data_IF_161986595167
#
_entry.id   IF_161986595167
#
_cell.length_a   1.000
_cell.length_b   1.000
_cell.length_c   1.000
_cell.angle_alpha   90.00
_cell.angle_beta   90.00
_cell.angle_gamma   90.00
#
_symmetry.space_group_name_H-M   'P 1'
#
loop_
_entity.id
_entity.type
_entity.pdbx_description
1 polymer ?
#
# COMPACT_ATOMS: atom_id res chain seq x y z
N UNK A 1 42.66 -30.37 -52.22
CA UNK A 1 43.10 -30.55 -53.65
C UNK A 1 41.61 -29.39 -54.34
N UNK A 2 41.99 -28.35 -54.21
CA UNK A 2 42.51 -27.12 -54.64
C UNK A 2 42.36 -27.36 -56.38
N UNK A 3 41.75 -26.53 -56.65
CA UNK A 3 41.96 -25.36 -57.70
C UNK A 3 40.44 -24.53 -58.10
N UNK A 4 40.31 -23.54 -57.89
CA UNK A 4 41.36 -21.83 -58.16
C UNK A 4 41.05 -21.72 -60.04
N UNK A 5 39.69 -20.87 -60.17
CA UNK A 5 39.58 -19.44 -60.22
C UNK A 5 39.89 -19.57 -61.95
N UNK A 6 39.16 -18.38 -62.28
CA UNK A 6 39.00 -16.83 -62.20
C UNK A 6 37.29 -16.30 -63.22
N UNK A 7 36.99 -15.31 -62.79
CA UNK A 7 36.22 -14.00 -62.88
C UNK A 7 36.57 -12.86 -63.74
N UNK A 8 35.14 -12.71 -63.88
CA UNK A 8 34.90 -10.98 -64.49
C UNK A 8 33.90 -10.53 -64.09
N UNK A 9 33.52 -9.69 -63.32
CA UNK A 9 33.85 -8.12 -63.31
C UNK A 9 32.49 -7.68 -63.50
N UNK A 10 31.76 -6.59 -63.31
CA UNK A 10 32.53 -5.18 -62.53
C UNK A 10 30.82 -4.50 -61.90
N UNK A 11 30.95 -4.18 -60.61
CA UNK A 11 31.07 -2.97 -59.53
C UNK A 11 29.90 -1.88 -59.91
N UNK A 12 29.21 -1.57 -58.76
CA UNK A 12 28.83 -0.68 -58.49
C UNK A 12 27.03 -0.48 -58.74
N UNK A 13 26.43 -0.25 -57.80
CA UNK A 13 26.17 0.88 -56.88
C UNK A 13 25.99 0.57 -55.18
N UNK A 14 27.30 1.31 -54.54
CA UNK A 14 27.03 1.59 -52.93
C UNK A 14 25.57 2.22 -52.42
N UNK A 15 25.18 1.84 -51.47
CA UNK A 15 25.29 2.32 -50.26
C UNK A 15 24.32 1.60 -48.99
N UNK A 16 25.25 1.01 -48.26
CA UNK A 16 25.80 0.71 -46.99
C UNK A 16 24.26 1.49 -45.80
N UNK A 17 23.95 0.60 -44.74
CA UNK A 17 24.70 0.53 -43.74
C UNK A 17 23.49 -0.60 -42.74
N UNK A 18 24.23 -1.49 -42.47
CA UNK A 18 23.76 -1.89 -40.93
C UNK A 18 22.45 -1.21 -40.39
N UNK A 19 21.41 -2.51 -40.09
CA UNK A 19 21.05 -3.01 -38.76
C UNK A 19 19.97 -4.09 -38.72
N UNK A 20 20.34 -5.15 -38.68
CA UNK A 20 19.43 -6.33 -38.55
C UNK A 20 20.43 -6.77 -36.94
N UNK A 21 19.41 -7.25 -36.06
CA UNK A 21 20.17 -7.22 -34.58
C UNK A 21 19.78 -6.12 -34.02
N UNK A 22 18.96 -6.13 -33.34
CA UNK A 22 18.67 -5.59 -31.34
C UNK A 22 16.80 -5.49 -31.47
N UNK A 23 16.28 -6.61 -30.97
CA UNK A 23 15.33 -6.49 -29.79
C UNK A 23 13.62 -5.71 -30.42
N UNK A 24 13.29 -6.79 -30.55
CA UNK A 24 11.34 -7.05 -29.75
C UNK A 24 11.46 -6.69 -28.28
N UNK A 25 10.72 -5.36 -28.53
CA UNK A 25 10.09 -5.19 -27.40
C UNK A 25 9.49 -3.97 -27.53
N UNK A 26 7.97 -3.54 -28.15
CA UNK A 26 7.99 -2.21 -28.01
C UNK A 26 6.40 -2.16 -28.92
N UNK A 27 5.71 -3.10 -28.48
CA UNK A 27 4.04 -3.21 -28.36
C UNK A 27 3.43 -2.14 -27.47
N UNK A 28 3.72 -0.73 -27.85
CA UNK A 28 2.32 0.57 -26.96
C UNK A 28 1.15 -0.34 -27.16
N UNK A 29 0.55 -0.81 -26.33
CA UNK A 29 -1.08 -1.14 -26.67
C UNK A 29 -1.73 0.03 -26.79
N UNK A 30 -1.67 0.98 -27.41
CA UNK A 30 -2.53 2.06 -28.03
C UNK A 30 -3.75 1.69 -27.74
N UNK A 31 -4.86 1.53 -27.25
CA UNK A 31 -6.27 1.81 -26.75
C UNK A 31 -6.53 2.76 -27.37
N UNK A 32 -7.84 2.50 -28.40
CA UNK A 32 -8.31 3.56 -29.00
C UNK A 32 -8.94 4.58 -27.84
N UNK A 33 -8.32 5.83 -28.16
CA UNK A 33 -9.15 6.97 -27.82
C UNK A 33 -10.28 7.17 -27.98
N UNK A 34 -11.67 6.97 -26.56
CA UNK A 34 -12.97 7.30 -27.64
C UNK A 34 -13.51 8.21 -28.58
N UNK A 35 -13.99 7.98 -29.81
CA UNK A 35 -14.13 8.92 -30.63
C UNK A 35 -15.09 10.36 -29.68
N UNK A 36 -14.68 11.34 -30.06
CA UNK A 36 -15.23 12.37 -29.22
C UNK A 36 -13.79 13.04 -27.89
N UNK A 37 -13.40 12.70 -27.49
CA UNK A 37 -12.54 13.15 -26.12
C UNK A 37 -11.30 13.83 -26.58
N UNK A 38 -11.32 15.04 -25.87
CA UNK A 38 -10.31 16.51 -25.89
C UNK A 38 -9.34 15.60 -26.03
N UNK A 39 -8.41 16.03 -27.23
CA UNK A 39 -6.66 15.55 -27.46
C UNK A 39 -6.14 16.08 -25.94
N UNK A 40 -5.92 17.06 -24.80
CA UNK A 40 -5.59 17.75 -24.17
C UNK A 40 -6.03 16.40 -22.88
N UNK A 41 -7.15 16.00 -22.49
CA UNK A 41 -7.75 15.41 -21.57
C UNK A 41 -7.27 14.23 -22.00
N UNK A 42 -6.76 13.25 -23.17
CA UNK A 42 -6.68 12.22 -23.02
C UNK A 42 -4.80 12.13 -23.12
N UNK A 43 -4.48 13.16 -23.29
CA UNK A 43 -2.84 13.22 -23.05
C UNK A 43 -2.32 13.28 -21.53
N UNK A 44 -3.59 14.14 -21.04
CA UNK A 44 -3.51 14.18 -19.59
C UNK A 44 -3.76 12.83 -18.56
N UNK A 45 -4.70 12.03 -19.21
CA UNK A 45 -4.93 10.32 -18.72
C UNK A 45 -3.78 9.96 -19.34
N UNK A 46 -3.10 10.09 -20.03
CA UNK A 46 -1.98 9.07 -20.53
C UNK A 46 -0.54 8.92 -19.49
N UNK A 47 -0.39 10.65 -19.80
CA UNK A 47 0.83 10.54 -18.58
C UNK A 47 0.37 10.37 -17.22
N UNK A 48 -1.04 10.18 -16.65
CA UNK A 48 -1.05 9.36 -15.53
C UNK A 48 -1.29 8.22 -15.20
N UNK A 49 -1.35 7.84 -16.56
CA UNK A 49 -0.98 6.23 -16.61
C UNK A 49 0.31 5.96 -16.40
N UNK A 50 1.22 6.50 -17.05
CA UNK A 50 2.75 6.08 -17.48
C UNK A 50 3.05 6.39 -15.92
N UNK A 51 2.60 7.27 -15.57
CA UNK A 51 3.58 7.53 -14.02
C UNK A 51 2.84 6.27 -13.34
N UNK A 52 1.82 5.99 -12.65
CA UNK A 52 1.28 4.73 -12.07
C UNK A 52 2.01 3.48 -12.70
N UNK A 53 2.15 3.22 -14.09
CA UNK A 53 3.00 2.15 -14.35
C UNK A 53 4.60 2.30 -14.13
N UNK A 54 4.71 3.62 -14.11
CA UNK A 54 6.09 3.48 -13.18
C UNK A 54 6.55 3.39 -11.85
N UNK A 55 5.20 3.62 -10.90
CA UNK A 55 5.17 3.53 -9.81
C UNK A 55 4.95 2.26 -9.42
N UNK A 56 4.52 1.17 -10.35
CA UNK A 56 4.15 0.04 -9.72
C UNK A 56 4.56 -0.73 -8.49
N UNK A 57 5.72 -1.01 -8.42
CA UNK A 57 6.48 -1.86 -7.55
C UNK A 57 6.64 -1.28 -6.34
N UNK A 58 5.66 -0.18 -6.10
CA UNK A 58 5.25 0.62 -4.92
C UNK A 58 4.49 0.70 -4.20
N UNK A 59 3.57 0.17 -5.33
CA UNK A 59 2.20 0.70 -4.89
C UNK A 59 1.04 -0.77 -3.93
N UNK A 60 0.72 -0.28 -3.42
CA UNK A 60 0.22 -1.04 -2.35
C UNK A 60 -1.65 -0.94 -2.09
N UNK A 61 -2.34 -1.91 -2.89
CA UNK A 61 -3.83 -2.01 -2.68
C UNK A 61 -4.43 -1.49 -0.93
N UNK A 62 -5.24 -0.38 -1.20
CA UNK A 62 -6.00 -0.22 -0.20
C UNK A 62 -4.99 0.84 0.45
N UNK A 63 -3.81 0.99 0.23
CA UNK A 63 -2.99 2.05 1.30
C UNK A 63 -2.62 3.72 0.28
N UNK A 64 -2.07 4.65 0.16
CA UNK A 64 -1.87 5.64 0.30
C UNK A 64 0.01 5.35 0.09
N UNK A 65 0.29 5.48 -0.90
CA UNK A 65 1.95 5.83 -1.05
C UNK A 65 2.65 6.82 -1.53
N UNK A 66 3.85 7.37 -1.50
CA UNK A 66 4.86 8.23 -1.84
C UNK A 66 6.00 7.62 -2.62
N UNK A 67 6.71 7.99 -3.58
CA UNK A 67 7.88 7.98 -4.10
C UNK A 67 9.27 8.41 -3.81
N UNK A 68 8.80 9.63 -3.09
CA UNK A 68 10.14 10.38 -2.36
C UNK A 68 10.33 10.39 -0.94
N UNK A 69 11.27 10.92 -0.72
CA UNK A 69 11.79 11.78 0.57
C UNK A 69 10.61 13.02 0.50
N UNK A 70 9.96 13.44 1.75
CA UNK A 70 8.94 14.58 1.20
C UNK A 70 10.34 15.29 2.34
N UNK A 71 9.58 16.66 1.65
CA UNK A 71 9.79 17.70 2.59
C UNK A 71 9.12 17.96 4.11
N UNK A 72 9.12 18.43 4.59
CA UNK A 72 8.61 18.02 6.67
C UNK A 72 7.37 18.86 6.43
N UNK A 73 6.68 19.63 5.71
CA UNK A 73 5.71 20.43 5.47
C UNK A 73 4.79 19.07 4.64
N UNK A 74 5.34 18.50 3.21
CA UNK A 74 4.94 17.32 2.88
C UNK A 74 4.48 16.30 3.42
N UNK A 75 5.79 16.08 4.60
CA UNK A 75 5.33 14.82 5.26
C UNK A 75 4.15 14.91 6.45
N UNK A 76 4.01 16.38 6.70
CA UNK A 76 2.92 16.37 7.33
C UNK A 76 1.65 16.10 6.50
N UNK A 77 1.40 16.56 5.36
CA UNK A 77 0.24 17.14 4.37
C UNK A 77 0.36 15.35 4.28
N UNK A 78 1.10 14.48 3.81
CA UNK A 78 0.84 12.71 3.40
C UNK A 78 0.65 12.25 4.62
N UNK A 79 0.90 12.58 5.75
CA UNK A 79 0.66 11.90 7.34
C UNK A 79 -0.87 12.00 7.38
N UNK A 80 -1.37 13.54 7.16
CA UNK A 80 -2.57 14.39 7.29
C UNK A 80 -3.44 13.09 6.13
N UNK A 81 -3.06 13.05 4.74
CA UNK A 81 -4.05 12.07 4.15
C UNK A 81 -3.92 10.60 4.25
N UNK A 82 -2.90 9.96 4.80
CA UNK A 82 -2.70 8.75 5.60
C UNK A 82 -3.80 8.26 6.84
N UNK A 83 -4.01 9.70 7.58
CA UNK A 83 -4.79 9.20 7.92
C UNK A 83 -7.05 9.47 7.79
N UNK A 84 -6.88 10.64 6.92
CA UNK A 84 -7.76 10.87 6.50
C UNK A 84 -8.90 9.98 5.23
N UNK A 85 -7.88 9.11 4.21
CA UNK A 85 -8.30 8.86 3.21
C UNK A 85 -8.32 7.04 4.24
N UNK A 86 -10.10 6.68 3.84
CA UNK A 86 -10.02 5.04 3.87
C UNK A 86 -10.62 4.62 2.31
N UNK A 87 -9.73 3.95 1.77
CA UNK A 87 -9.40 3.34 0.64
C UNK A 87 -9.77 1.92 0.78
N UNK A 88 -10.41 1.78 -0.73
CA UNK A 88 -11.04 0.81 -1.00
C UNK A 88 -10.02 -0.40 -1.32
N UNK A 89 -10.20 -1.44 -1.09
CA UNK A 89 -8.67 -2.55 -1.48
C UNK A 89 -8.98 -3.01 -2.63
N UNK A 90 -9.58 -2.14 -3.45
CA UNK A 90 -9.30 -2.57 -5.43
C UNK A 90 -8.90 -1.46 -5.53
N UNK A 91 -7.98 -0.54 -4.73
CA UNK A 91 -7.83 0.90 -5.58
C UNK A 91 -6.57 1.21 -5.01
N UNK A 92 -5.37 1.64 -6.14
CA UNK A 92 -4.37 2.43 -5.42
C UNK A 92 -3.91 3.80 -5.30
N UNK A 93 -3.39 4.30 -4.40
CA UNK A 93 -3.27 5.50 -4.22
C UNK A 93 -1.87 6.29 -4.34
N UNK A 94 -1.51 7.05 -5.01
CA UNK A 94 -0.26 8.19 -4.83
C UNK A 94 -0.57 9.30 -4.50
N UNK A 95 0.19 10.00 -3.27
CA UNK A 95 0.66 11.09 -3.34
C UNK A 95 1.65 11.76 -4.08
N UNK A 96 1.65 12.69 -4.48
CA UNK A 96 2.76 13.02 -6.04
C UNK A 96 3.06 14.72 -5.10
N UNK A 97 4.32 14.95 -4.56
CA UNK A 97 4.15 16.18 -3.65
C UNK A 97 4.33 17.42 -4.98
N UNK A 98 4.19 18.73 -4.41
CA UNK A 98 4.98 19.56 -5.47
C UNK A 98 6.15 19.65 -5.84
N UNK A 99 6.92 19.69 -7.20
CA UNK A 99 8.20 19.23 -7.77
C UNK A 99 8.59 18.00 -7.94
N UNK A 100 7.41 16.84 -7.68
CA UNK A 100 8.04 15.90 -8.15
C UNK A 100 8.54 15.26 -9.71
N UNK A 101 7.60 16.15 -10.50
CA UNK A 101 7.50 15.63 -11.87
C UNK A 101 9.11 15.59 -12.34
N UNK A 102 9.62 16.68 -11.85
CA UNK A 102 10.91 17.05 -12.34
C UNK A 102 12.02 15.83 -11.18
N UNK A 103 11.65 15.58 -10.50
CA UNK A 103 12.65 14.60 -9.57
C UNK A 103 12.71 13.05 -10.54
N UNK A 104 11.44 12.70 -10.85
CA UNK A 104 11.20 11.31 -10.82
C UNK A 104 12.04 10.97 -12.29
N UNK A 105 12.82 12.11 -13.41
CA UNK A 105 13.17 11.87 -14.41
C UNK A 105 11.71 12.07 -15.30
N UNK A 106 10.43 12.05 -14.27
CA UNK A 106 9.26 11.44 -15.70
C UNK A 106 9.22 12.64 -16.72
N UNK A 107 9.57 13.58 -16.42
CA UNK A 107 9.44 14.84 -17.64
C UNK A 107 10.57 15.01 -18.32
N UNK A 108 11.84 13.67 -18.44
CA UNK A 108 12.76 13.56 -19.56
C UNK A 108 11.45 11.96 -20.28
N UNK A 109 11.26 11.18 -19.69
CA UNK A 109 10.17 10.09 -20.75
C UNK A 109 9.10 10.60 -21.36
N UNK A 110 8.61 11.45 -20.74
CA UNK A 110 7.44 12.15 -21.51
C UNK A 110 7.88 12.51 -22.57
N UNK A 111 6.64 12.80 -23.86
CA UNK A 111 7.41 13.06 -24.98
C UNK A 111 6.65 14.60 -24.88
N UNK A 112 7.33 15.12 -26.10
CA UNK A 112 7.41 16.93 -25.93
C UNK A 112 6.21 17.18 -26.02
N UNK A 113 5.04 16.35 -26.26
CA UNK A 113 3.44 16.89 -26.21
C UNK A 113 2.80 16.69 -25.26
N UNK A 114 3.50 15.92 -24.11
CA UNK A 114 2.84 15.30 -22.99
C UNK A 114 3.50 16.42 -21.90
N UNK A 115 4.49 16.67 -21.75
CA UNK A 115 5.41 17.40 -21.45
C UNK A 115 4.77 18.92 -20.98
N UNK A 116 4.05 19.55 -21.96
CA UNK A 116 3.18 20.69 -22.17
C UNK A 116 2.01 20.76 -21.31
N UNK A 117 1.17 19.13 -21.42
CA UNK A 117 0.29 18.71 -20.79
C UNK A 117 0.46 18.77 -19.16
N UNK A 118 1.50 18.53 -18.37
CA UNK A 118 1.81 17.75 -17.43
C UNK A 118 1.10 18.52 -16.16
N UNK A 119 0.46 18.14 -15.39
CA UNK A 119 0.13 19.55 -14.43
C UNK A 119 0.49 20.11 -13.77
N UNK A 120 0.19 21.65 -13.56
CA UNK A 120 1.17 22.71 -12.70
C UNK A 120 1.90 21.72 -11.16
N UNK A 121 2.75 22.52 -10.84
CA UNK A 121 3.81 21.88 -9.69
C UNK A 121 2.84 21.82 -8.52
N UNK A 122 2.16 21.27 -8.40
CA UNK A 122 1.17 21.11 -7.40
C UNK A 122 1.03 19.59 -6.76
N UNK A 123 0.54 19.69 -5.21
CA UNK A 123 0.19 18.76 -4.78
C UNK A 123 -0.50 17.93 -5.17
N UNK A 124 -1.01 16.66 -5.31
CA UNK A 124 -1.83 15.69 -6.63
C UNK A 124 -1.81 14.52 -5.43
N UNK A 125 -2.94 13.92 -5.13
CA UNK A 125 -3.07 12.29 -5.38
C UNK A 125 -3.95 11.42 -6.64
N UNK A 126 -2.72 10.51 -6.94
CA UNK A 126 -3.85 10.05 -8.36
C UNK A 126 -3.99 8.51 -7.71
N UNK A 127 -5.36 8.04 -8.17
CA UNK A 127 -5.91 7.03 -7.76
C UNK A 127 -6.52 6.04 -8.93
N UNK A 128 -6.29 4.75 -9.09
CA UNK A 128 -7.03 4.09 -9.97
C UNK A 128 -7.24 2.47 -9.75
N UNK A 129 -7.53 2.00 -10.16
CA UNK A 129 -8.42 0.33 -9.97
C UNK A 129 -6.83 -0.50 -10.20
N UNK A 130 -7.02 -1.31 -9.47
CA UNK A 130 -5.42 -2.67 -9.27
C UNK A 130 -5.41 -3.02 -10.46
N UNK A 131 -4.25 -2.58 -11.29
CA UNK A 131 -3.63 -2.62 -12.53
C UNK A 131 -5.05 -2.20 -14.27
N UNK A 132 -5.77 -1.61 -13.44
CA UNK A 132 -6.83 -0.79 -14.28
C UNK A 132 -6.73 0.54 -14.27
N UNK A 133 -5.85 0.75 -15.21
CA UNK A 133 -5.64 2.48 -15.33
C UNK A 133 -6.20 3.00 -16.48
N UNK A 134 -7.73 2.67 -16.91
CA UNK A 134 -8.35 3.08 -17.70
C UNK A 134 -9.07 4.04 -16.58
N UNK A 135 -10.14 3.75 -15.47
CA UNK A 135 -9.87 4.74 -14.77
C UNK A 135 -8.93 5.38 -14.00
N UNK A 136 -8.60 6.58 -14.34
CA UNK A 136 -7.77 7.52 -12.91
C UNK A 136 -9.10 8.64 -12.71
N UNK A 137 -8.46 8.55 -10.99
CA UNK A 137 -9.03 9.85 -10.45
C UNK A 137 -7.81 10.76 -9.87
N UNK A 138 -8.00 11.89 -10.18
CA UNK A 138 -7.20 12.60 -9.37
C UNK A 138 -7.91 13.92 -8.66
N UNK A 139 -6.92 13.86 -6.92
CA UNK A 139 -7.35 15.19 -6.13
C UNK A 139 -6.18 16.03 -6.46
N UNK A 140 -6.40 17.06 -6.90
CA UNK A 140 -6.11 18.93 -6.22
C UNK A 140 -5.76 18.92 -4.68
N UNK A 141 -5.19 18.88 -3.92
CA UNK A 141 -5.31 19.60 -2.87
C UNK A 141 -4.26 20.94 -2.36
N UNK A 142 -3.68 21.62 -3.66
CA UNK A 142 -3.42 22.94 -3.52
C UNK A 142 -4.34 24.12 -3.24
N UNK A 143 -4.04 24.95 -2.16
CA UNK A 143 -4.83 26.20 -2.13
C UNK A 143 -5.49 26.89 -3.02
N UNK A 144 -4.92 26.99 -4.22
CA UNK A 144 -5.08 27.69 -5.21
C UNK A 144 -6.42 27.37 -6.23
N UNK A 145 -6.35 26.40 -6.21
CA UNK A 145 -7.56 25.09 -7.21
C UNK A 145 -7.36 23.85 -6.17
N UNK A 146 -8.18 23.29 -5.32
CA UNK A 146 -8.38 22.59 -5.03
C UNK A 146 -9.69 21.85 -5.53
N UNK A 147 -9.55 20.44 -6.47
CA UNK A 147 -10.11 19.70 -7.02
C UNK A 147 -10.50 18.20 -7.74
N UNK A 148 -11.41 17.74 -7.66
CA UNK A 148 -11.53 16.36 -8.13
C UNK A 148 -11.33 16.25 -9.59
N UNK A 149 -10.85 15.71 -10.21
CA UNK A 149 -11.30 14.68 -11.75
C UNK A 149 -11.25 13.66 -11.87
N UNK A 150 -11.96 13.06 -12.69
CA UNK A 150 -12.29 11.60 -12.73
C UNK A 150 -12.07 11.27 -14.11
N UNK A 151 -11.15 10.83 -14.97
CA UNK A 151 -11.06 9.95 -16.10
C UNK A 151 -11.46 8.99 -16.50
N UNK A 152 -11.86 8.77 -17.58
CA UNK A 152 -12.15 7.15 -18.25
C UNK A 152 -11.78 7.24 -20.06
N UNK A 153 -11.05 6.21 -20.23
CA UNK A 153 -10.30 5.96 -20.97
C UNK A 153 -10.05 6.48 -22.33
N UNK A 154 -9.35 7.67 -21.35
CA UNK A 154 -8.82 9.33 -22.05
C UNK A 154 -9.92 10.26 -22.48
N UNK A 155 -10.93 10.39 -21.72
CA UNK A 155 -11.52 11.39 -21.52
C UNK A 155 -12.32 11.91 -20.30
N UNK A 156 -12.70 13.47 -19.71
CA UNK A 156 -13.05 13.61 -18.36
C UNK A 156 -14.84 13.44 -18.36
N UNK A 157 -14.62 12.05 -17.02
CA UNK A 157 -16.05 11.94 -16.99
C UNK A 157 -16.37 12.77 -16.09
N UNK A 158 -16.18 13.11 -15.30
CA UNK A 158 -16.56 14.37 -13.83
C UNK A 158 -15.17 15.16 -13.17
N UNK A 159 -15.55 16.65 -13.07
CA UNK A 159 -14.75 17.33 -12.00
C UNK A 159 -15.80 18.09 -11.02
N UNK A 160 -15.16 17.83 -10.01
CA UNK A 160 -15.85 18.68 -8.79
C UNK A 160 -14.88 19.47 -8.60
N UNK A 161 -15.00 21.15 -8.06
CA UNK A 161 -14.26 22.00 -6.99
C UNK A 161 -14.57 22.24 -6.05
N UNK A 162 -13.78 22.69 -5.25
CA UNK A 162 -13.69 22.77 -3.62
C UNK A 162 -13.43 24.52 -3.62
N UNK A 163 -13.96 25.06 -1.95
CA UNK A 163 -13.56 26.02 -2.24
C UNK A 163 -12.21 25.62 -0.49
N UNK A 164 -12.15 24.76 0.12
CA UNK A 164 -10.74 24.49 0.55
C UNK A 164 -10.43 23.29 -0.20
N UNK A 165 -8.86 22.85 0.51
CA UNK A 165 -8.04 21.59 0.27
C UNK A 165 -8.72 21.03 1.00
N UNK A 166 -9.26 20.94 2.42
CA UNK A 166 -9.99 20.32 3.41
C UNK A 166 -11.30 19.50 2.85
N UNK A 167 -11.94 20.62 2.11
CA UNK A 167 -13.38 19.81 2.04
C UNK A 167 -13.23 18.70 0.65
N UNK A 168 -11.85 19.26 -0.29
CA UNK A 168 -11.59 17.83 -1.37
C UNK A 168 -11.55 16.89 -0.44
N UNK A 169 -10.16 16.71 0.39
CA UNK A 169 -9.66 15.81 1.17
C UNK A 169 -11.03 14.65 1.85
N UNK A 170 -12.29 15.79 2.57
CA UNK A 170 -12.87 14.94 3.11
C UNK A 170 -14.04 14.43 2.10
N UNK A 171 -14.34 14.88 0.82
CA UNK A 171 -15.04 14.02 0.15
C UNK A 171 -14.34 13.25 -0.43
N UNK A 172 -12.63 13.22 -0.65
CA UNK A 172 -12.04 12.44 -1.14
C UNK A 172 -12.12 10.61 -1.45
N UNK A 173 -12.30 10.09 -0.08
CA UNK A 173 -12.38 8.57 0.17
C UNK A 173 -13.90 8.42 -0.27
N UNK A 174 -15.31 9.20 -0.09
CA UNK A 174 -16.54 8.93 -0.85
C UNK A 174 -16.11 8.57 -2.37
N UNK A 175 -15.56 9.62 -2.70
CA UNK A 175 -15.47 9.61 -4.43
C UNK A 175 -14.37 8.05 -4.32
N UNK A 176 -13.31 8.20 -3.75
CA UNK A 176 -13.01 7.11 -4.57
C UNK A 176 -14.00 5.64 -4.42
N UNK A 177 -14.38 5.57 -3.16
CA UNK A 177 -15.40 4.30 -3.35
C UNK A 177 -16.63 4.54 -3.66
N UNK A 178 -17.44 5.59 -4.34
CA UNK A 178 -17.54 5.12 -5.64
C UNK A 178 -17.21 4.71 -6.87
N UNK A 179 -16.24 5.31 -7.47
CA UNK A 179 -15.50 4.86 -8.86
C UNK A 179 -14.58 3.48 -8.35
N UNK A 180 -14.02 3.09 -7.58
CA UNK A 180 -13.35 2.07 -7.51
C UNK A 180 -13.65 1.15 -5.92
N UNK A 181 -15.23 1.03 -5.94
CA UNK A 181 -15.46 0.09 -5.39
C UNK A 181 -15.38 -1.34 -6.44
N UNK A 182 -15.45 -2.91 -5.75
CA UNK A 182 -15.45 -4.21 -6.28
C UNK A 182 -16.46 -3.82 -7.24
N UNK A 183 -17.09 -4.20 -8.58
CA UNK A 183 -18.68 -4.62 -8.84
C UNK A 183 -18.95 -5.48 -8.42
N UNK A 184 -18.18 -6.10 -8.31
CA UNK A 184 -19.16 -7.82 -7.53
C UNK A 184 -19.08 -7.65 -6.20
N UNK A 185 -19.50 -8.59 -5.63
CA UNK A 185 -20.16 -9.15 -4.21
C UNK A 185 -18.43 -9.11 -4.17
N UNK A 186 -17.85 -8.81 -2.66
CA UNK A 186 -16.90 -8.77 -1.55
C UNK A 186 -16.93 -10.46 -1.08
N UNK A 187 -16.00 -10.90 -1.62
CA UNK A 187 -15.27 -12.27 -1.52
C UNK A 187 -15.00 -12.05 0.47
N UNK A 188 -14.75 -13.45 1.46
CA UNK A 188 -14.35 -13.32 2.36
C UNK A 188 -12.82 -12.75 2.36
N UNK A 189 -12.00 -12.91 1.58
CA UNK A 189 -10.68 -12.21 1.46
C UNK A 189 -10.73 -10.77 0.94
N UNK A 190 -11.60 -10.59 0.45
CA UNK A 190 -11.13 -8.87 0.55
C UNK A 190 -12.17 -8.42 1.25
N UNK A 191 -13.27 -8.80 2.91
CA UNK A 191 -12.94 -8.71 4.04
C UNK A 191 -11.76 -8.72 4.64
N UNK A 192 -10.98 -9.52 4.57
CA UNK A 192 -10.00 -9.73 5.19
C UNK A 192 -8.94 -8.62 4.80
N UNK A 193 -8.05 -8.62 3.72
CA UNK A 193 -7.87 -7.95 3.39
C UNK A 193 -7.91 -6.26 3.62
N UNK A 194 -9.18 -5.98 3.43
CA UNK A 194 -9.38 -4.60 3.84
C UNK A 194 -9.40 -4.38 5.29
N UNK A 195 -9.77 -5.24 6.28
CA UNK A 195 -9.90 -4.96 7.40
C UNK A 195 -8.36 -5.01 8.21
N UNK A 196 -7.74 -6.09 7.67
CA UNK A 196 -6.36 -6.30 8.12
C UNK A 196 -5.49 -5.48 7.72
N UNK A 197 -5.62 -4.62 6.71
CA UNK A 197 -4.94 -3.34 5.93
C UNK A 197 -5.07 -2.50 7.23
N UNK A 198 -6.32 -2.06 7.43
CA UNK A 198 -6.54 -0.52 8.43
C UNK A 198 -5.42 -0.51 9.38
N UNK A 199 -6.28 -1.96 9.87
CA UNK A 199 -5.69 -2.15 11.27
C UNK A 199 -4.21 -2.04 11.08
N UNK A 200 -3.66 -2.58 10.62
CA UNK A 200 -2.05 -2.24 10.31
C UNK A 200 -1.68 -0.97 10.33
N UNK A 201 -2.04 -0.26 9.28
CA UNK A 201 -1.73 1.10 9.06
C UNK A 201 -2.25 1.48 10.95
N UNK A 202 -3.01 1.66 11.15
CA UNK A 202 -3.46 2.16 12.55
C UNK A 202 -2.19 1.99 13.38
N UNK A 203 -1.79 1.24 13.61
CA UNK A 203 -0.85 0.09 14.42
C UNK A 203 0.30 0.80 14.20
N UNK A 204 1.20 1.18 12.81
CA UNK A 204 2.06 0.64 12.32
C UNK A 204 2.58 2.39 12.99
N UNK A 205 1.32 3.00 12.11
CA UNK A 205 1.51 4.33 12.40
C UNK A 205 1.19 5.27 13.81
N UNK A 206 0.48 4.45 14.67
CA UNK A 206 -0.24 4.79 15.92
C UNK A 206 -1.17 6.05 15.60
N UNK A 207 -1.92 5.56 14.87
CA UNK A 207 -3.30 6.28 14.32
C UNK A 207 -4.26 5.59 15.10
N UNK A 208 -5.18 6.25 16.16
CA UNK A 208 -6.20 5.64 17.47
C UNK A 208 -7.43 5.80 16.43
N UNK A 209 -7.93 6.65 15.93
CA UNK A 209 -9.20 7.21 14.95
C UNK A 209 -9.39 7.09 12.96
N UNK A 210 -8.03 6.32 13.02
CA UNK A 210 -7.99 6.22 11.17
C UNK A 210 -9.78 5.61 10.65
N UNK A 211 -10.25 6.74 10.16
CA UNK A 211 -11.30 6.21 8.95
C UNK A 211 -11.19 4.91 8.68
N UNK A 212 -13.22 4.19 8.31
CA UNK A 212 -12.84 3.15 8.20
C UNK A 212 -14.78 3.16 7.89
N UNK A 213 -14.89 2.60 6.46
CA UNK A 213 -16.02 1.77 5.96
C UNK A 213 -16.53 0.83 6.82
N UNK A 214 -17.27 1.01 7.83
CA UNK A 214 -17.93 0.02 8.75
C UNK A 214 -18.52 -1.14 8.06
N UNK A 215 -19.73 -1.01 6.92
CA UNK A 215 -20.46 -2.25 6.79
C UNK A 215 -19.34 -2.91 5.58
N UNK A 216 -17.93 -2.71 5.63
CA UNK A 216 -16.99 -3.63 5.34
C UNK A 216 -16.05 -4.11 5.89
N UNK A 217 -16.00 -3.61 7.17
CA UNK A 217 -15.09 -4.20 8.27
C UNK A 217 -15.46 -5.48 9.05
N UNK A 218 -14.87 -6.67 8.68
CA UNK A 218 -15.12 -7.82 9.89
C UNK A 218 -14.72 -7.62 11.16
N UNK A 219 -14.13 -6.77 11.55
CA UNK A 219 -14.55 -6.53 13.27
C UNK A 219 -15.48 -5.33 13.49
N UNK A 220 -16.10 -4.79 13.12
CA UNK A 220 -17.42 -4.90 12.93
C UNK A 220 -19.04 -5.44 12.75
N UNK A 221 -18.27 -6.30 11.99
CA UNK A 221 -19.50 -7.21 11.07
C UNK A 221 -18.54 -8.68 10.98
N UNK A 222 -18.28 -9.36 11.98
CA UNK A 222 -17.85 -10.64 12.67
C UNK A 222 -18.11 -11.70 11.12
N UNK A 223 -19.46 -12.05 10.89
CA UNK A 223 -20.59 -12.48 10.28
C UNK A 223 -20.08 -12.65 8.52
N UNK A 224 -19.18 -11.20 8.24
CA UNK A 224 -18.68 -11.37 7.08
C UNK A 224 -17.51 -12.14 6.36
N UNK A 225 -17.04 -13.08 7.96
CA UNK A 225 -15.64 -14.10 7.67
C UNK A 225 -16.11 -15.05 8.31
N UNK A 226 -17.49 -15.31 8.82
CA UNK A 226 -18.16 -16.57 9.35
C UNK A 226 -17.78 -16.92 10.98
N UNK A 227 -17.14 -16.06 11.76
CA UNK A 227 -16.43 -15.95 13.00
C UNK A 227 -17.35 -15.41 14.11
N UNK A 228 -16.91 -15.55 15.59
CA UNK A 228 -17.70 -14.71 16.53
C UNK A 228 -16.36 -13.27 16.80
N UNK A 229 -17.25 -12.51 17.47
CA UNK A 229 -16.70 -10.92 17.90
C UNK A 229 -14.91 -11.42 18.32
N UNK A 230 -14.42 -12.15 19.35
CA UNK A 230 -13.40 -12.38 19.67
C UNK A 230 -12.65 -12.86 18.78
N UNK A 231 -13.20 -14.10 18.18
CA UNK A 231 -12.08 -14.40 16.91
C UNK A 231 -11.70 -13.38 16.38
N UNK A 232 -12.75 -12.47 15.67
CA UNK A 232 -12.09 -11.58 15.00
C UNK A 232 -11.18 -10.50 15.62
N UNK A 233 -11.52 -10.41 16.56
CA UNK A 233 -10.27 -9.64 17.51
C UNK A 233 -8.47 -10.34 17.59
N UNK A 234 -8.91 -11.40 17.85
CA UNK A 234 -7.23 -12.15 17.72
C UNK A 234 -6.62 -12.80 16.46
N UNK A 235 -7.70 -12.58 15.14
CA UNK A 235 -7.52 -12.34 14.01
C UNK A 235 -6.64 -11.53 13.50
N UNK A 236 -7.57 -10.18 13.48
CA UNK A 236 -7.49 -8.90 13.39
C UNK A 236 -5.38 -9.00 14.20
N UNK A 237 -5.48 -8.51 15.28
CA UNK A 237 -4.41 -8.52 15.90
C UNK A 237 -2.89 -9.87 15.55
N UNK A 238 -3.51 -10.71 15.44
CA UNK A 238 -2.33 -11.48 15.01
C UNK A 238 -2.06 -11.27 13.96
N UNK A 239 -2.65 -11.07 12.61
CA UNK A 239 -2.34 -10.23 11.28
C UNK A 239 -1.56 -9.39 11.16
N UNK A 240 -1.64 -8.61 12.25
CA UNK A 240 -1.02 -7.22 12.57
C UNK A 240 0.18 -7.15 12.79
N UNK A 241 0.51 -8.16 14.14
CA UNK A 241 1.72 -8.63 14.65
C UNK A 241 2.61 -9.20 13.89
N UNK A 242 1.90 -10.15 12.92
CA UNK A 242 3.01 -10.21 12.25
C UNK A 242 3.61 -9.93 11.28
N UNK A 243 3.09 -8.91 10.55
CA UNK A 243 3.55 -7.61 9.96
C UNK A 243 4.30 -6.69 10.56
N UNK A 244 4.05 -6.57 11.88
CA UNK A 244 5.00 -5.34 12.67
C UNK A 244 6.10 -6.67 13.07
N UNK A 245 5.56 -7.30 12.99
CA UNK A 245 7.45 -8.36 12.91
C UNK A 245 7.91 -9.33 12.10
N UNK A 246 7.77 -8.83 10.97
CA UNK A 246 7.87 -9.14 9.42
C UNK A 246 9.77 -9.81 9.72
N UNK A 247 10.41 -9.04 10.54
CA UNK A 247 12.14 -8.91 10.72
C UNK A 247 12.36 -9.54 11.89
N UNK A 248 13.19 -10.59 11.70
CA UNK A 248 13.59 -11.47 13.26
C UNK A 248 14.74 -10.33 14.24
N UNK A 249 15.71 -9.56 13.27
CA UNK A 249 16.48 -8.65 13.96
C UNK A 249 15.69 -7.35 14.72
N UNK A 250 15.29 -6.83 13.11
CA UNK A 250 14.47 -5.69 14.15
C UNK A 250 14.06 -5.53 15.15
N UNK A 251 13.16 -7.01 15.32
CA UNK A 251 12.14 -7.79 16.20
C UNK A 251 12.87 -7.53 17.63
N UNK A 252 13.92 -8.50 17.57
CA UNK A 252 14.67 -8.56 19.05
C UNK A 252 15.61 -7.47 19.52
N UNK A 253 15.65 -6.03 18.46
CA UNK A 253 16.15 -5.40 18.55
C UNK A 253 15.39 -4.61 19.49
N UNK A 254 13.93 -4.43 18.94
CA UNK A 254 12.82 -3.78 19.56
C UNK A 254 12.76 -4.05 21.05
N UNK A 255 12.40 -5.72 21.17
CA UNK A 255 12.15 -6.13 22.28
C UNK A 255 13.18 -6.11 23.45
N UNK A 256 14.55 -5.87 22.93
CA UNK A 256 15.93 -5.68 23.61
C UNK A 256 16.04 -3.89 24.24
N UNK A 257 15.29 -2.90 23.46
CA UNK A 257 14.90 -1.92 23.67
C UNK A 257 13.81 -1.23 25.05
N UNK A 258 13.26 -2.47 24.57
CA UNK A 258 11.86 -2.50 25.46
C UNK A 258 12.09 -3.20 27.02
N UNK A 259 13.39 -4.10 27.12
CA UNK A 259 13.64 -4.94 28.21
C UNK A 259 14.48 -3.66 28.89
N UNK A 260 14.95 -2.69 28.75
CA UNK A 260 16.00 -1.68 30.10
C UNK A 260 14.94 -1.43 30.73
N UNK A 261 13.95 -1.58 30.11
CA UNK A 261 13.01 -0.60 31.50
C UNK A 261 12.00 -1.34 32.01
N UNK A 262 12.04 -2.85 32.51
CA UNK A 262 11.70 -4.04 32.59
C UNK A 262 11.89 -5.13 33.20
N UNK A 263 12.21 -5.11 35.24
CA UNK A 263 12.90 -5.50 35.88
C UNK A 263 12.95 -7.45 35.78
N UNK A 264 12.00 -7.73 34.90
CA UNK A 264 12.06 -8.98 35.17
C UNK A 264 12.44 -9.55 33.73
N UNK A 265 13.36 -9.02 32.71
CA UNK A 265 13.41 -9.21 31.76
C UNK A 265 14.83 -9.32 31.11
N UNK A 266 15.83 -9.87 30.03
CA UNK A 266 16.87 -10.26 30.46
C UNK A 266 17.18 -9.81 28.30
N UNK A 267 18.40 -9.33 28.31
CA UNK A 267 18.94 -9.85 27.14
C UNK A 267 18.28 -11.05 25.95
N UNK A 268 17.86 -10.09 25.21
CA UNK A 268 17.06 -11.38 23.87
C UNK A 268 18.39 -11.72 22.73
N UNK A 269 18.86 -12.87 22.41
CA UNK A 269 19.96 -12.74 21.46
C UNK A 269 19.66 -13.60 20.53
N UNK A 270 19.96 -14.05 19.40
CA UNK A 270 19.69 -15.20 18.23
C UNK A 270 19.67 -16.47 18.92
N UNK A 271 21.46 -16.31 18.63
CA UNK A 271 22.31 -17.87 19.73
C UNK A 271 21.40 -17.84 20.45
N UNK A 272 20.82 -17.30 21.85
CA UNK A 272 20.05 -17.75 23.05
C UNK A 272 18.99 -18.34 22.84
N UNK A 273 17.56 -17.52 21.47
CA UNK A 273 16.70 -18.48 21.12
C UNK A 273 17.36 -19.49 20.63
N UNK A 274 18.16 -19.48 19.57
CA UNK A 274 18.37 -21.03 18.86
C UNK A 274 18.79 -22.09 19.91
N UNK A 275 19.60 -21.59 21.26
CA UNK A 275 20.28 -23.12 22.23
C UNK A 275 19.03 -23.19 22.91
N UNK A 276 17.75 -22.62 22.70
CA UNK A 276 16.39 -22.66 23.59
C UNK A 276 17.02 -22.13 25.09
N UNK A 277 17.40 -21.14 24.88
CA UNK A 277 17.52 -20.64 26.65
C UNK A 277 16.60 -19.77 26.93
N UNK A 278 15.57 -20.24 27.98
CA UNK A 278 14.08 -20.44 28.43
C UNK A 278 14.17 -18.81 29.52
N UNK A 279 14.71 -17.90 29.55
CA UNK A 279 14.78 -16.81 29.94
C UNK A 279 14.96 -15.71 28.95
N UNK A 280 15.65 -16.17 27.77
CA UNK A 280 15.57 -15.05 26.56
C UNK A 280 14.05 -15.80 25.83
N UNK A 281 13.76 -16.79 26.11
CA UNK A 281 12.18 -17.01 25.39
C UNK A 281 11.43 -16.70 26.56
N UNK A 282 11.31 -16.22 27.56
CA UNK A 282 10.55 -15.59 28.60
C UNK A 282 10.17 -14.07 28.04
N UNK A 283 11.67 -13.55 28.40
CA UNK A 283 11.63 -12.25 27.76
C UNK A 283 11.01 -11.78 26.26
N UNK A 284 10.71 -12.83 25.65
CA UNK A 284 10.61 -12.37 24.16
C UNK A 284 9.19 -12.58 24.15
N UNK A 285 8.20 -13.64 25.09
CA UNK A 285 6.84 -13.75 25.05
C UNK A 285 6.55 -12.76 25.96
N UNK A 286 6.53 -12.47 27.07
CA UNK A 286 6.14 -10.70 27.62
C UNK A 286 6.52 -9.48 26.67
N UNK A 287 7.56 -9.13 26.31
CA UNK A 287 7.11 -8.59 25.04
C UNK A 287 6.03 -8.58 23.13
N UNK A 288 6.04 -10.02 23.22
CA UNK A 288 4.42 -9.95 22.32
C UNK A 288 3.46 -10.17 23.23
N UNK A 289 3.37 -10.43 24.34
CA UNK A 289 2.12 -9.76 25.48
C UNK A 289 1.79 -8.31 25.86
N UNK A 290 2.91 -7.72 25.79
CA UNK A 290 2.62 -6.12 25.98
C UNK A 290 2.47 -5.48 24.74
N UNK A 291 2.60 -5.96 23.23
CA UNK A 291 2.14 -5.51 21.71
C UNK A 291 0.86 -6.02 21.71
N UNK A 292 0.22 -7.33 22.31
CA UNK A 292 -0.68 -7.66 22.12
C UNK A 292 -1.71 -6.77 23.03
N UNK A 293 -1.17 -6.36 24.16
CA UNK A 293 -1.89 -5.29 25.12
C UNK A 293 -2.40 -3.73 24.35
N UNK A 294 -1.20 -3.36 23.67
CA UNK A 294 -0.71 -2.54 23.19
C UNK A 294 -1.83 -2.32 21.92
N UNK A 295 -1.78 -3.28 21.19
CA UNK A 295 -3.21 -3.25 19.93
C UNK A 295 -4.56 -3.75 20.51
N UNK A 296 -4.67 -4.44 21.67
CA UNK A 296 -6.21 -3.95 22.19
C UNK A 296 -6.71 -2.64 23.14
N UNK A 297 -5.39 -2.05 23.54
CA UNK A 297 -5.99 -0.80 24.39
C UNK A 297 -6.25 0.46 22.91
N UNK A 298 -5.32 0.09 21.56
CA UNK A 298 -5.52 1.11 20.22
C UNK A 298 -6.76 0.53 19.60
N UNK A 299 -7.67 -0.88 19.70
CA UNK A 299 -8.95 -1.23 19.39
C UNK A 299 -9.94 -0.75 19.96
N UNK A 300 -9.57 -0.63 21.42
CA UNK A 300 -10.62 -0.27 22.58
C UNK A 300 -10.71 1.61 22.16
N UNK A 301 -9.47 2.51 21.57
CA UNK A 301 -9.62 3.62 21.36
C UNK A 301 -11.11 3.78 20.16
N UNK A 302 -11.20 2.92 19.30
CA UNK A 302 -12.41 2.77 18.57
C UNK A 302 -13.54 2.58 18.55
N UNK A 303 -13.81 2.60 19.88
CA UNK A 303 -15.18 1.64 20.33
C UNK A 303 -16.22 0.64 19.88
N UNK A 304 -15.20 -0.12 19.20
CA UNK A 304 -15.67 -1.22 18.33
C UNK A 304 -16.69 -2.41 19.00
N UNK A 305 -15.76 -2.79 20.42
CA UNK A 305 -16.02 -3.83 21.21
C UNK A 305 -16.22 -3.51 22.60
N UNK A 306 -17.20 -3.44 23.23
CA UNK A 306 -17.75 -4.01 24.71
C UNK A 306 -17.16 -4.96 25.18
N UNK A 307 -15.50 -4.56 25.63
CA UNK A 307 -14.87 -5.67 26.36
C UNK A 307 -15.94 -6.09 27.48
N UNK A 308 -16.63 -5.35 28.69
CA UNK A 308 -17.31 -5.34 29.73
C UNK A 308 -18.33 -6.37 29.95
N UNK A 309 -19.05 -5.89 28.15
CA UNK A 309 -20.44 -6.88 28.63
C UNK A 309 -20.18 -8.18 28.54
N UNK A 310 -18.53 -8.75 28.29
CA UNK A 310 -18.56 -10.06 28.01
C UNK A 310 -19.12 -11.06 28.90
N UNK A 311 -20.04 -12.18 28.86
CA UNK A 311 -20.26 -13.09 29.60
C UNK A 311 -18.72 -14.15 30.06
N UNK A 312 -19.25 -14.84 30.93
CA UNK A 312 -17.90 -15.93 31.31
C UNK A 312 -17.09 -16.81 30.74
N UNK A 313 -17.71 -17.19 29.47
CA UNK A 313 -17.78 -17.86 28.45
C UNK A 313 -16.65 -16.95 27.64
N UNK A 314 -17.27 -15.94 27.18
CA UNK A 314 -16.75 -15.00 26.26
C UNK A 314 -15.18 -14.62 26.95
N UNK A 315 -15.04 -14.01 28.52
CA UNK A 315 -13.86 -14.01 29.20
C UNK A 315 -12.88 -14.98 29.16
N UNK A 316 -13.64 -16.42 29.34
CA UNK A 316 -12.38 -17.71 29.42
C UNK A 316 -12.31 -17.68 27.76
N UNK A 317 -12.73 -17.44 26.81
CA UNK A 317 -12.64 -17.83 25.23
C UNK A 317 -11.60 -16.42 25.05
N UNK A 318 -11.68 -15.51 25.47
CA UNK A 318 -10.67 -14.42 24.87
C UNK A 318 -9.33 -14.66 26.09
N UNK A 319 -9.62 -15.30 27.49
CA UNK A 319 -8.35 -15.34 27.55
C UNK A 319 -7.39 -16.39 26.89
N UNK A 320 -8.07 -17.63 26.59
CA UNK A 320 -7.89 -18.56 25.62
C UNK A 320 -7.25 -17.94 24.31
N UNK A 321 -7.22 -17.45 23.71
CA UNK A 321 -7.55 -16.45 22.72
C UNK A 321 -6.17 -15.63 22.72
N UNK A 322 -5.99 -14.80 23.76
CA UNK A 322 -4.64 -14.23 23.87
C UNK A 322 -3.24 -14.78 24.23
N UNK A 323 -3.88 -16.05 25.12
CA UNK A 323 -2.61 -16.95 25.07
C UNK A 323 -2.39 -17.36 24.21
N UNK A 324 -2.99 -18.10 23.17
CA UNK A 324 -2.79 -19.07 21.73
C UNK A 324 -2.18 -17.99 20.68
N UNK A 325 -2.27 -16.67 20.93
CA UNK A 325 -2.12 -15.54 19.51
C UNK A 325 -0.77 -14.90 19.97
N UNK A 326 0.03 -15.23 21.35
CA UNK A 326 1.14 -14.44 21.93
C UNK A 326 1.57 -15.95 21.58
N UNK A 327 1.32 -17.01 21.77
CA UNK A 327 2.40 -18.48 21.35
C UNK A 327 2.23 -18.81 19.93
N UNK A 328 1.42 -18.40 19.13
CA UNK A 328 1.41 -18.54 17.71
C UNK A 328 2.50 -17.45 16.91
N UNK A 329 2.26 -16.18 17.36
CA UNK A 329 3.48 -15.38 17.12
C UNK A 329 4.87 -16.10 17.75
N UNK A 330 5.18 -16.31 19.10
CA UNK A 330 6.35 -16.57 19.30
C UNK A 330 6.65 -17.78 18.84
N UNK A 331 6.15 -19.13 18.16
CA UNK A 331 6.85 -19.93 17.68
C UNK A 331 7.20 -19.26 16.00
N UNK A 332 6.25 -18.45 15.67
CA UNK A 332 6.39 -17.82 13.96
C UNK A 332 7.86 -17.36 14.36
N UNK A 333 7.87 -16.36 15.22
CA UNK A 333 9.57 -15.57 15.38
C UNK A 333 10.76 -16.82 15.32
N UNK A 334 10.73 -17.90 16.43
CA UNK A 334 11.67 -18.75 16.85
C UNK A 334 11.66 -19.41 14.89
N UNK A 335 10.46 -19.91 14.08
CA UNK A 335 10.63 -20.43 12.93
C UNK A 335 11.72 -19.68 11.98
N UNK A 336 11.50 -18.43 11.71
CA UNK A 336 12.05 -17.01 11.24
C UNK A 336 13.82 -17.04 11.76
N UNK A 337 13.96 -17.23 13.17
CA UNK A 337 15.62 -17.23 13.62
C UNK A 337 16.16 -18.08 13.27
N UNK A 338 15.40 -19.64 13.32
CA UNK A 338 15.75 -20.87 12.92
C UNK A 338 16.13 -20.95 11.41
N UNK A 339 15.32 -20.11 10.25
CA UNK A 339 15.89 -20.64 8.96
C UNK A 339 15.99 -19.48 8.37
N UNK A 340 16.64 -18.83 8.90
CA UNK A 340 17.02 -17.94 8.25
C UNK A 340 16.31 -16.78 7.01
N UNK A 341 14.75 -17.15 7.26
CA UNK A 341 13.88 -16.33 6.56
C UNK A 341 13.47 -15.09 6.60
N UNK A 342 13.99 -14.28 6.24
CA UNK A 342 13.75 -13.07 6.01
C UNK A 342 12.81 -13.07 4.99
N UNK A 343 10.95 -12.89 5.06
CA UNK A 343 10.45 -13.29 4.57
C UNK A 343 10.54 -11.58 3.18
N UNK A 344 10.29 -11.82 2.31
CA UNK A 344 11.04 -10.54 1.13
C UNK A 344 9.28 -9.93 1.07
#
# INVERSE_FOLDING_TARGET
>A
MERKQQIQGIIMDENTNQDNVLNSSGKKIKKPVKAGANKLTAAQHGAMETILINLKDILIPGEIVTSESLKPDQEAQFHKLKISLDLSPFAYAVFLPSGIYQNLGLYKKLEKKEKDIVPDDTSKILVSGINEYQRILTADISPDKPGINIFDQGSLLASYNYNTPQECIDDLSKIIWIHFKYKDAWTHDDYVKYTEGWFFRSANYKIPNLSINVNHSYIHHPVLINTNTIQAVFKLMKATLIRLFAHADKTIAAANAANLYKPDTVKITKSGLSNGKENEKKSLRLYFEDRLVGLLKLLQGYEIINFKSFSESEKNEFKRMFARTVEDIFQLMLQKIFNNLDMV
#
